data_IF_683077786550
#
_entry.id   IF_683077786550
#
_cell.length_a   1.000
_cell.length_b   1.000
_cell.length_c   1.000
_cell.angle_alpha   90.00
_cell.angle_beta   90.00
_cell.angle_gamma   90.00
#
_symmetry.space_group_name_H-M   'P 1'
#
loop_
_entity.id
_entity.type
_entity.pdbx_description
1 polymer ?
#
# COMPACT_ATOMS: atom_id res chain seq x y z
N UNK A 1 15.11 -11.06 -30.08
CA UNK A 1 14.01 -11.63 -29.00
C UNK A 1 13.47 -10.33 -27.88
N UNK A 2 12.85 -9.17 -28.61
CA UNK A 2 11.93 -9.54 -26.75
C UNK A 2 10.49 -9.53 -27.88
N UNK A 3 9.55 -10.50 -26.81
CA UNK A 3 8.13 -10.66 -27.15
C UNK A 3 7.40 -9.54 -26.50
N UNK A 4 7.01 -8.35 -27.17
CA UNK A 4 5.76 -7.62 -26.54
C UNK A 4 4.97 -8.61 -25.72
N UNK A 5 4.20 -7.58 -24.98
CA UNK A 5 2.98 -8.46 -23.40
C UNK A 5 1.86 -8.62 -24.46
N UNK A 6 1.36 -9.31 -24.98
CA UNK A 6 -0.08 -9.58 -25.71
C UNK A 6 -1.23 -8.66 -25.02
N UNK A 7 -1.16 -7.80 -24.98
CA UNK A 7 -2.96 -7.17 -23.74
C UNK A 7 -3.95 -7.49 -24.44
N UNK A 8 -4.07 -8.72 -23.36
CA UNK A 8 -5.72 -9.59 -23.40
C UNK A 8 -6.70 -8.19 -23.66
N UNK A 9 -7.34 -8.61 -24.59
CA UNK A 9 -8.44 -7.80 -25.31
C UNK A 9 -9.37 -8.13 -24.31
N UNK A 10 -10.02 -7.15 -23.72
CA UNK A 10 -11.19 -7.49 -22.83
C UNK A 10 -12.60 -7.14 -23.82
N UNK A 11 -12.24 -8.51 -24.72
CA UNK A 11 -13.62 -8.69 -25.61
C UNK A 11 -15.13 -9.56 -25.12
N UNK A 12 -15.54 -9.10 -24.08
CA UNK A 12 -16.72 -8.84 -23.64
C UNK A 12 -17.73 -8.18 -24.84
N UNK A 13 -18.15 -8.80 -25.62
CA UNK A 13 -18.86 -7.73 -27.09
C UNK A 13 -20.57 -7.84 -26.44
N UNK A 14 -20.52 -8.23 -25.15
CA UNK A 14 -21.83 -8.21 -25.18
C UNK A 14 -22.38 -6.77 -24.03
N UNK A 15 -21.29 -6.18 -23.82
CA UNK A 15 -21.08 -5.29 -23.15
C UNK A 15 -20.63 -3.64 -23.77
N UNK A 16 -20.95 -2.74 -23.65
CA UNK A 16 -21.03 -1.79 -24.95
C UNK A 16 -20.03 -1.10 -23.47
N UNK A 17 -18.76 -1.41 -24.08
CA UNK A 17 -17.46 -0.62 -23.31
C UNK A 17 -17.78 1.29 -24.18
N UNK A 18 -17.45 2.53 -22.97
CA UNK A 18 -17.80 3.55 -23.69
C UNK A 18 -16.72 4.10 -24.66
N UNK A 19 -16.03 3.13 -25.50
CA UNK A 19 -14.53 3.40 -26.62
C UNK A 19 -15.83 2.88 -27.75
N UNK A 20 -17.25 1.94 -27.41
CA UNK A 20 -18.09 1.30 -28.94
C UNK A 20 -19.50 2.45 -28.86
N UNK A 21 -19.27 3.15 -28.23
CA UNK A 21 -20.17 4.17 -28.20
C UNK A 21 -20.34 5.83 -29.54
N UNK A 22 -19.15 5.82 -30.11
CA UNK A 22 -18.11 6.86 -30.89
C UNK A 22 -18.36 8.11 -30.72
N UNK A 23 -18.55 8.05 -28.94
CA UNK A 23 -18.55 9.56 -28.45
C UNK A 23 -17.69 9.63 -27.88
N UNK A 24 -17.30 11.29 -28.34
CA UNK A 24 -16.15 11.99 -28.17
C UNK A 24 -16.59 12.37 -26.45
N UNK A 25 -15.95 11.52 -25.86
CA UNK A 25 -15.78 11.94 -24.26
C UNK A 25 -14.79 12.65 -23.79
N UNK A 26 -15.26 13.56 -23.21
CA UNK A 26 -14.20 14.13 -21.99
C UNK A 26 -14.25 13.57 -21.21
N UNK A 27 -12.94 13.66 -20.31
CA UNK A 27 -13.11 13.22 -19.08
C UNK A 27 -13.03 14.51 -18.24
N UNK A 28 -14.09 15.02 -17.28
CA UNK A 28 -13.68 15.79 -17.01
C UNK A 28 -13.35 15.82 -15.52
N UNK A 29 -12.26 16.24 -14.70
CA UNK A 29 -11.87 15.88 -13.52
C UNK A 29 -12.89 16.71 -12.61
N UNK A 30 -13.64 15.70 -11.96
CA UNK A 30 -14.73 16.35 -10.48
C UNK A 30 -13.83 16.58 -9.57
N UNK A 31 -14.16 18.03 -9.26
CA UNK A 31 -13.79 18.30 -8.01
C UNK A 31 -13.55 16.75 -6.67
N UNK A 32 -14.88 16.22 -7.06
CA UNK A 32 -14.52 14.85 -5.96
C UNK A 32 -13.25 13.98 -6.10
N UNK A 33 -13.06 13.80 -7.35
CA UNK A 33 -12.08 13.08 -7.68
C UNK A 33 -10.80 13.68 -7.04
N UNK A 34 -10.49 15.22 -6.17
CA UNK A 34 -9.44 15.85 -6.03
C UNK A 34 -8.92 15.59 -4.72
N UNK A 35 -10.46 15.56 -4.17
CA UNK A 35 -11.18 15.21 -2.40
C UNK A 35 -10.27 13.86 -2.50
N UNK A 36 -11.14 12.90 -2.89
CA UNK A 36 -10.86 11.55 -2.69
C UNK A 36 -9.37 11.51 -3.06
N UNK A 37 -8.64 11.90 -3.97
CA UNK A 37 -7.26 11.76 -4.62
C UNK A 37 -6.36 11.96 -2.84
N UNK A 38 -6.94 13.11 -2.49
CA UNK A 38 -6.22 13.77 -1.23
C UNK A 38 -6.48 12.83 0.36
N UNK A 39 -7.83 12.35 0.16
CA UNK A 39 -7.55 11.22 1.15
C UNK A 39 -7.15 9.91 0.90
N UNK A 40 -6.80 9.71 -0.22
CA UNK A 40 -6.06 8.30 -0.41
C UNK A 40 -4.55 8.34 0.22
N UNK A 41 -3.79 9.99 -0.63
CA UNK A 41 -2.40 9.95 0.04
C UNK A 41 -2.55 10.07 1.35
N UNK A 42 -3.56 11.10 2.25
CA UNK A 42 -3.56 10.91 3.67
C UNK A 42 -3.52 9.54 4.44
N UNK A 43 -4.35 9.19 3.44
CA UNK A 43 -4.89 7.34 4.36
C UNK A 43 -3.55 6.72 4.29
N UNK A 44 -2.36 6.64 3.18
CA UNK A 44 -1.70 6.21 2.84
C UNK A 44 -0.15 6.57 3.82
N UNK A 45 0.05 7.34 3.73
CA UNK A 45 0.79 8.08 5.02
C UNK A 45 0.33 8.07 6.31
N UNK A 46 -0.73 8.12 6.74
CA UNK A 46 -1.68 7.56 8.20
C UNK A 46 -0.75 5.81 8.18
N UNK A 47 -0.85 5.15 7.18
CA UNK A 47 -0.63 3.57 7.04
C UNK A 47 0.68 3.35 7.38
N UNK A 48 1.86 4.31 6.61
CA UNK A 48 3.68 4.27 6.68
C UNK A 48 3.90 4.74 8.05
N UNK A 49 2.75 5.78 8.42
CA UNK A 49 2.95 6.22 10.05
C UNK A 49 2.69 5.62 10.77
N UNK A 50 2.13 4.56 10.88
CA UNK A 50 1.85 3.34 11.82
C UNK A 50 2.37 1.93 11.63
N UNK A 51 3.02 1.71 10.60
CA UNK A 51 4.20 0.93 10.40
C UNK A 51 5.41 1.37 10.78
N UNK A 52 5.82 2.31 10.84
CA UNK A 52 6.87 3.13 11.30
C UNK A 52 7.06 3.01 13.16
N UNK A 53 5.89 3.16 13.51
CA UNK A 53 5.84 3.24 15.09
C UNK A 53 5.65 1.68 15.19
N UNK A 54 4.86 1.13 14.82
CA UNK A 54 4.95 -0.47 15.05
C UNK A 54 5.56 -0.70 14.76
N UNK A 55 6.79 -0.98 13.82
CA UNK A 55 8.31 -1.25 13.86
C UNK A 55 9.06 -0.81 15.16
N UNK A 56 9.43 0.49 15.27
CA UNK A 56 10.17 0.73 16.81
C UNK A 56 8.90 0.17 17.70
N UNK A 57 8.25 -0.21 18.60
CA UNK A 57 7.71 -0.43 19.20
C UNK A 57 7.81 -2.26 19.12
N UNK A 58 8.06 -2.79 18.40
CA UNK A 58 8.75 -4.27 17.91
C UNK A 58 9.94 -4.20 18.72
N UNK A 59 10.90 -3.11 18.29
CA UNK A 59 11.97 -3.45 18.30
C UNK A 59 12.86 -3.00 19.94
N UNK A 60 11.73 -2.39 20.37
CA UNK A 60 12.36 -1.84 21.78
C UNK A 60 11.47 -2.81 23.10
N UNK A 61 10.92 -3.35 22.86
CA UNK A 61 10.36 -4.45 23.06
C UNK A 61 11.36 -5.84 23.06
N UNK A 62 11.88 -5.88 22.02
CA UNK A 62 12.73 -7.04 21.71
C UNK A 62 14.13 -6.59 22.20
N UNK A 63 14.09 -5.31 22.39
CA UNK A 63 16.05 -5.04 22.69
C UNK A 63 15.44 -5.24 24.47
N UNK A 64 14.15 -5.12 24.99
CA UNK A 64 14.64 -5.10 26.63
C UNK A 64 14.15 -6.69 26.97
N UNK A 65 13.85 -7.15 26.05
CA UNK A 65 13.80 -8.59 26.27
C UNK A 65 14.82 -9.12 26.40
N UNK A 66 15.91 -9.15 25.23
CA UNK A 66 17.45 -9.28 25.08
C UNK A 66 17.83 -9.01 26.48
N UNK A 67 17.80 -7.58 26.93
CA UNK A 67 18.59 -7.15 27.91
C UNK A 67 18.26 -7.67 29.29
N UNK A 68 16.93 -8.23 29.37
CA UNK A 68 16.60 -9.29 30.37
C UNK A 68 17.20 -10.46 30.74
N UNK A 69 17.19 -11.32 29.43
CA UNK A 69 17.68 -12.53 29.31
C UNK A 69 19.04 -12.56 29.75
N UNK A 70 20.08 -11.56 29.06
CA UNK A 70 21.67 -11.21 29.45
C UNK A 70 21.52 -10.94 30.76
N UNK A 71 21.13 -10.46 31.77
CA UNK A 71 20.96 -10.17 32.99
C UNK A 71 20.35 -11.49 34.01
N UNK A 72 19.80 -12.41 33.63
CA UNK A 72 19.45 -13.49 34.07
C UNK A 72 20.66 -14.42 33.69
N UNK A 73 20.87 -14.34 32.34
CA UNK A 73 22.16 -15.01 32.29
C UNK A 73 23.39 -15.27 33.11
N UNK A 74 23.63 -13.54 33.87
CA UNK A 74 24.35 -13.30 34.37
C UNK A 74 24.72 -13.65 35.46
N UNK A 75 23.38 -13.48 36.20
CA UNK A 75 23.49 -13.42 37.60
C UNK A 75 23.16 -15.19 37.82
N UNK A 76 22.89 -15.96 36.70
CA UNK A 76 23.38 -17.79 36.70
C UNK A 76 24.69 -18.31 36.41
N UNK A 77 25.53 -17.29 36.19
CA UNK A 77 26.90 -18.24 35.94
C UNK A 77 27.59 -17.46 37.13
N UNK A 78 27.43 -16.37 37.91
CA UNK A 78 28.35 -16.11 39.30
C UNK A 78 28.08 -17.77 40.48
#
# INVERSE_FOLDING_TARGET
MPKKPQRSRAADFARPTIASLGLRVTLVPHEDDTELRALIERYERLTAEWEALSHRALTLIARRSRASAEAYNAVHRS
#
